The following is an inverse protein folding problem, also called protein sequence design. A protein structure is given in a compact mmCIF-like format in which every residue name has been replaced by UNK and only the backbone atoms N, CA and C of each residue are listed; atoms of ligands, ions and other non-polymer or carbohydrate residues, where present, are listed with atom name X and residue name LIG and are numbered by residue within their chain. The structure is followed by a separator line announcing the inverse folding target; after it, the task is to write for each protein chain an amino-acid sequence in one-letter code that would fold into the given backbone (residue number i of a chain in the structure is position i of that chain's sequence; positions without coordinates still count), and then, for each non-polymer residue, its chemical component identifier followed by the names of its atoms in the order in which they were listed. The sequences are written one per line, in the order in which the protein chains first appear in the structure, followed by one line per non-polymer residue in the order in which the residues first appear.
data_IF_157363615891
#
_entry.id   IF_157363615891
#
_cell.length_a   1.000
_cell.length_b   1.000
_cell.length_c   1.000
_cell.angle_alpha   90.00
_cell.angle_beta   90.00
_cell.angle_gamma   90.00
#
_symmetry.space_group_name_H-M   'P 1'
#
loop_
_entity.id
_entity.type
_entity.pdbx_description
1 polymer ?
#
# COMPACT_ATOMS: atom_id res chain seq x y z
N UNK A 1 7.03 4.26 26.06
CA UNK A 1 8.52 3.89 26.40
C UNK A 1 9.26 3.20 24.64
N UNK A 2 8.37 2.02 23.96
CA UNK A 2 8.68 1.32 22.68
C UNK A 2 7.92 2.09 21.38
N UNK A 3 7.13 2.31 21.35
CA UNK A 3 6.17 3.25 20.64
C UNK A 3 6.19 4.80 20.61
N UNK A 4 6.98 5.38 21.40
CA UNK A 4 7.31 6.48 21.37
C UNK A 4 8.39 6.48 20.54
N UNK A 5 9.67 5.79 20.90
CA UNK A 5 10.75 5.91 20.51
C UNK A 5 10.65 5.73 18.58
N UNK A 6 10.22 4.95 18.60
CA UNK A 6 9.92 4.21 16.48
C UNK A 6 9.31 5.95 16.12
N UNK A 7 8.05 6.48 16.93
CA UNK A 7 7.15 7.68 16.79
C UNK A 7 8.72 8.65 16.23
N UNK A 8 9.67 8.71 17.39
CA UNK A 8 10.67 9.74 17.47
C UNK A 8 11.53 9.78 16.27
N UNK A 9 11.79 8.22 16.38
CA UNK A 9 12.72 8.54 14.85
C UNK A 9 12.36 8.73 13.55
N UNK A 10 10.95 7.85 13.30
CA UNK A 10 9.72 8.96 12.16
C UNK A 10 10.23 9.91 12.16
N UNK A 11 9.94 11.30 13.07
CA UNK A 11 9.52 12.28 13.26
C UNK A 11 11.31 12.50 13.12
N UNK A 12 12.12 12.14 13.37
CA UNK A 12 13.60 12.32 12.80
C UNK A 12 13.97 12.28 11.66
N UNK A 13 13.69 11.52 11.28
CA UNK A 13 13.64 11.47 9.74
C UNK A 13 12.81 11.92 8.62
N UNK A 14 12.08 12.51 8.93
CA UNK A 14 11.11 13.48 8.27
C UNK A 14 11.31 14.84 8.61
N UNK A 15 12.01 15.40 9.87
CA UNK A 15 12.40 16.39 9.85
C UNK A 15 13.88 16.23 8.94
N UNK A 16 14.73 15.46 8.91
CA UNK A 16 16.08 15.57 8.19
C UNK A 16 15.51 15.54 7.04
N UNK A 17 14.66 14.71 6.04
CA UNK A 17 14.55 14.89 5.16
C UNK A 17 14.10 16.55 4.34
N UNK A 18 13.25 16.67 5.55
CA UNK A 18 12.90 18.14 4.97
C UNK A 18 14.06 19.71 5.10
N UNK A 19 14.84 19.43 6.04
CA UNK A 19 16.25 20.62 6.24
C UNK A 19 17.24 20.01 5.10
N UNK A 20 17.43 18.41 4.58
CA UNK A 20 17.99 18.31 3.22
C UNK A 20 17.47 19.24 1.96
N UNK A 21 16.17 18.68 1.99
CA UNK A 21 15.23 19.61 0.82
C UNK A 21 15.58 21.32 0.63
N UNK A 22 15.45 21.52 1.92
CA UNK A 22 15.90 23.25 1.61
C UNK A 22 16.91 23.50 1.46
N UNK A 23 18.19 23.12 2.15
CA UNK A 23 19.70 22.94 1.77
C UNK A 23 20.01 23.12 0.59
N UNK A 24 19.09 21.98 -0.51
CA UNK A 24 18.85 21.48 -2.11
C UNK A 24 18.48 23.03 -2.62
N UNK A 25 17.34 22.96 -2.23
CA UNK A 25 16.36 24.69 -3.19
C UNK A 25 17.78 26.03 -2.34
N UNK A 26 17.92 25.84 -1.15
CA UNK A 26 18.44 27.13 -1.11
C UNK A 26 20.33 26.99 -2.05
N UNK A 27 20.60 25.68 -2.07
CA UNK A 27 21.83 26.24 -2.73
C UNK A 27 21.68 25.89 -4.21
N UNK A 28 20.42 25.86 -4.96
CA UNK A 28 20.05 26.26 -6.30
C UNK A 28 19.74 27.70 -6.76
N UNK A 29 19.12 27.96 -5.26
CA UNK A 29 18.85 29.97 -5.34
C UNK A 29 19.92 30.34 -5.65
N UNK A 30 21.13 30.06 -4.61
CA UNK A 30 22.73 30.35 -5.04
C UNK A 30 23.17 30.19 -5.78
N UNK A 31 23.18 29.14 -6.76
CA UNK A 31 23.71 29.52 -8.00
C UNK A 31 23.23 30.06 -9.03
N UNK A 32 21.43 30.05 -9.13
CA UNK A 32 21.01 30.72 -9.82
C UNK A 32 21.34 32.76 -9.72
N UNK A 33 21.30 33.13 -8.60
CA UNK A 33 21.99 34.27 -8.16
C UNK A 33 23.33 34.44 -8.66
N UNK A 34 23.85 33.62 -8.83
CA UNK A 34 25.65 33.78 -8.87
C UNK A 34 25.97 33.37 -10.50
N UNK A 35 24.89 33.24 -11.63
CA UNK A 35 24.76 32.93 -13.15
C UNK A 35 26.15 31.90 -13.22
N UNK A 36 26.05 30.36 -12.14
CA UNK A 36 26.31 29.82 -12.15
C UNK A 36 25.80 27.94 -12.34
N UNK A 37 24.39 28.54 -12.86
CA UNK A 37 22.85 27.57 -12.85
C UNK A 37 23.00 27.28 -14.34
N UNK A 38 23.20 25.98 -14.84
CA UNK A 38 23.17 25.55 -15.98
C UNK A 38 22.04 24.69 -16.35
N UNK A 39 21.43 24.05 -17.68
CA UNK A 39 20.37 23.30 -17.49
C UNK A 39 20.32 22.22 -17.43
N UNK A 40 21.78 21.44 -16.86
CA UNK A 40 22.20 20.26 -16.65
C UNK A 40 21.69 20.23 -15.14
N UNK A 41 22.37 21.23 -14.73
CA UNK A 41 22.39 21.12 -12.94
C UNK A 41 21.11 21.87 -12.60
N UNK A 42 20.23 22.36 -12.91
CA UNK A 42 18.65 22.88 -12.64
C UNK A 42 17.79 20.87 -12.76
N UNK A 43 18.32 20.58 -14.05
CA UNK A 43 17.57 19.47 -14.22
C UNK A 43 18.02 18.15 -13.23
N UNK A 44 19.28 18.13 -12.63
CA UNK A 44 19.71 17.76 -11.59
C UNK A 44 19.23 17.67 -10.32
N UNK A 45 19.21 19.01 -10.02
CA UNK A 45 18.68 19.40 -8.91
C UNK A 45 17.05 19.39 -8.96
N UNK A 46 16.19 19.01 -9.62
CA UNK A 46 15.21 19.00 -9.94
C UNK A 46 14.54 17.33 -9.90
N UNK A 47 15.67 16.71 -10.18
CA UNK A 47 15.54 15.20 -10.20
C UNK A 47 15.77 14.77 -8.87
N UNK A 48 17.04 15.39 -7.94
CA UNK A 48 17.06 14.97 -6.41
C UNK A 48 15.82 15.36 -5.25
N UNK A 49 15.57 16.79 -5.88
CA UNK A 49 14.15 16.90 -5.26
C UNK A 49 13.19 16.33 -5.61
N UNK A 50 12.60 15.53 -6.66
CA UNK A 50 11.56 14.85 -6.84
C UNK A 50 11.86 13.19 -5.73
N UNK A 51 13.03 12.82 -6.06
CA UNK A 51 13.66 11.96 -5.40
C UNK A 51 13.09 11.80 -3.82
N UNK A 52 13.68 12.93 -3.82
CA UNK A 52 13.82 13.12 -2.29
C UNK A 52 12.09 13.52 -1.46
N UNK A 53 10.98 13.41 -2.46
CA UNK A 53 9.87 14.22 -2.48
C UNK A 53 9.01 12.93 -2.29
N UNK A 54 9.53 11.60 -3.41
CA UNK A 54 8.75 10.80 -3.27
C UNK A 54 9.66 9.24 -2.47
N UNK A 55 10.26 9.91 -1.75
CA UNK A 55 11.27 8.92 -0.80
C UNK A 55 10.20 8.42 0.49
N UNK A 56 9.94 7.12 0.38
CA UNK A 56 9.03 6.34 1.75
C UNK A 56 9.75 5.56 2.24
N UNK A 57 9.26 5.34 3.35
CA UNK A 57 10.21 4.42 4.49
C UNK A 57 8.93 2.57 4.32
N UNK A 58 8.98 1.98 3.18
CA UNK A 58 7.89 1.12 2.89
C UNK A 58 8.31 -0.45 3.87
N UNK A 59 7.54 -0.44 4.85
CA UNK A 59 7.27 -1.86 5.56
C UNK A 59 5.87 -2.79 5.53
N UNK A 60 6.19 -3.70 4.75
CA UNK A 60 5.42 -4.72 4.57
C UNK A 60 5.39 -5.93 5.57
N UNK A 61 3.78 -6.16 5.64
CA UNK A 61 3.53 -7.27 6.59
C UNK A 61 3.14 -8.23 5.46
N UNK A 62 3.40 -9.41 6.30
CA UNK A 62 3.85 -10.50 5.60
C UNK A 62 2.94 -11.52 6.32
N UNK A 63 2.76 -12.71 6.60
CA UNK A 63 1.53 -13.83 6.85
C UNK A 63 1.25 -14.84 6.51
N UNK A 64 1.81 -16.32 7.06
CA UNK A 64 1.18 -17.78 6.22
C UNK A 64 -0.48 -17.52 6.05
N UNK A 65 -0.91 -16.97 7.51
CA UNK A 65 -2.60 -17.40 7.16
C UNK A 65 -3.15 -15.85 7.29
N UNK A 66 -4.44 -15.70 6.98
CA UNK A 66 -4.77 -14.58 7.36
C UNK A 66 -5.33 -14.56 8.97
N UNK A 67 -4.50 -14.35 9.99
CA UNK A 67 -4.77 -14.51 11.27
C UNK A 67 -3.91 -12.95 11.71
N UNK A 68 -4.48 -11.90 12.44
CA UNK A 68 -3.89 -10.97 13.16
C UNK A 68 -3.00 -9.96 12.43
N UNK A 69 -2.54 -10.23 11.21
CA UNK A 69 -2.06 -8.91 10.29
C UNK A 69 -2.49 -7.91 9.96
N UNK A 70 -3.93 -7.86 9.43
CA UNK A 70 -4.93 -6.72 9.55
C UNK A 70 -5.65 -5.97 10.91
N UNK A 71 -5.42 -6.93 12.02
CA UNK A 71 -5.57 -6.57 13.30
C UNK A 71 -4.41 -5.64 14.03
N UNK A 72 -3.32 -6.07 13.45
CA UNK A 72 -1.98 -5.30 13.80
C UNK A 72 -2.39 -4.33 13.43
N UNK A 73 -2.56 -4.10 11.84
CA UNK A 73 -2.42 -2.73 11.52
C UNK A 73 -3.30 -1.84 11.56
N UNK A 74 -4.74 -2.46 12.28
CA UNK A 74 -5.80 -1.57 12.62
C UNK A 74 -5.66 -0.98 14.32
N UNK A 75 -4.64 -1.79 14.83
CA UNK A 75 -4.70 -1.59 16.48
C UNK A 75 -3.06 -0.21 16.08
N UNK A 76 -2.44 -0.40 14.84
CA UNK A 76 -1.07 0.65 15.14
C UNK A 76 -1.65 1.88 14.53
N UNK A 77 -2.40 2.50 13.28
CA UNK A 77 -3.03 2.94 12.59
C UNK A 77 -4.21 3.58 12.32
N UNK A 78 -5.09 2.81 13.42
CA UNK A 78 -7.11 2.89 13.32
C UNK A 78 -7.37 3.19 14.96
N UNK A 79 -6.61 2.81 15.63
CA UNK A 79 -6.54 2.82 17.23
C UNK A 79 -7.61 3.93 17.66
N UNK A 80 -7.82 4.82 17.38
CA UNK A 80 -8.45 6.22 17.50
C UNK A 80 -9.63 6.13 17.25
N UNK A 81 -10.25 5.08 15.87
CA UNK A 81 -11.40 5.15 15.14
C UNK A 81 -12.21 3.70 16.50
N UNK A 82 -13.57 4.12 16.80
CA UNK A 82 -14.31 3.47 17.46
C UNK A 82 -14.36 2.28 17.27
N UNK A 83 -14.32 1.97 16.02
CA UNK A 83 -14.72 0.26 15.10
C UNK A 83 -13.51 0.27 14.50
N UNK A 84 -13.81 -1.29 13.86
CA UNK A 84 -12.26 -1.63 13.15
C UNK A 84 -12.66 -0.71 11.76
N UNK A 85 -11.52 -0.51 11.43
CA UNK A 85 -11.75 -0.22 9.40
C UNK A 85 -11.31 -0.78 8.70
N UNK A 86 -9.92 -1.29 9.10
CA UNK A 86 -9.72 -2.52 7.96
C UNK A 86 -10.89 -3.97 8.36
N UNK A 87 -11.21 -4.70 7.47
CA UNK A 87 -11.91 -5.59 7.65
C UNK A 87 -10.94 -7.01 7.58
N UNK A 88 -11.25 -7.72 9.11
CA UNK A 88 -10.37 -8.53 9.58
C UNK A 88 -11.22 -10.25 9.78
N UNK A 89 -12.41 -10.21 9.27
CA UNK A 89 -12.92 -11.18 9.64
C UNK A 89 -12.24 -12.55 9.42
N UNK A 90 -12.48 -13.53 10.36
CA UNK A 90 -11.64 -15.19 10.05
C UNK A 90 -12.17 -16.18 8.54
N UNK A 91 -10.80 -16.16 8.02
CA UNK A 91 -11.10 -16.29 6.37
C UNK A 91 -9.75 -15.56 5.67
N UNK A 92 -10.03 -15.69 4.39
CA UNK A 92 -8.99 -15.33 3.10
C UNK A 92 -9.10 -13.34 3.71
N UNK A 93 -8.94 -13.12 4.69
CA UNK A 93 -8.74 -11.62 5.04
C UNK A 93 -8.42 -10.71 4.38
N UNK A 94 -7.40 -10.82 3.55
CA UNK A 94 -6.63 -10.10 2.73
C UNK A 94 -6.32 -10.63 1.62
N UNK A 95 -7.54 -10.22 0.41
CA UNK A 95 -7.26 -11.01 -1.20
C UNK A 95 -7.08 -9.79 -2.46
N UNK A 96 -7.00 -8.18 -1.49
CA UNK A 96 -6.75 -7.64 -1.92
C UNK A 96 -5.69 -6.77 -1.69
N UNK A 97 -4.27 -6.89 -2.02
CA UNK A 97 -3.07 -5.69 -1.38
C UNK A 97 -3.22 -4.40 -1.18
N UNK A 98 -3.23 -4.01 -0.03
CA UNK A 98 -3.10 -2.64 0.52
C UNK A 98 -2.04 -1.95 0.80
N UNK A 99 -1.75 -0.85 0.42
CA UNK A 99 -0.63 0.14 0.45
C UNK A 99 -1.49 1.43 1.31
N UNK A 100 -1.16 1.61 2.89
CA UNK A 100 -1.72 2.34 3.50
C UNK A 100 0.14 3.63 3.58
N UNK A 101 -0.81 4.70 3.14
CA UNK A 101 0.39 6.19 3.28
C UNK A 101 -0.11 7.30 3.71
N UNK A 102 0.59 8.62 3.69
CA UNK A 102 0.15 9.54 3.32
C UNK A 102 0.12 10.48 2.23
N UNK A 103 -0.73 10.48 0.91
CA UNK A 103 -0.42 11.72 -0.16
C UNK A 103 -0.23 12.76 0.16
N UNK A 104 1.50 13.63 0.24
CA UNK A 104 1.21 15.08 0.54
C UNK A 104 1.13 15.73 -0.81
N UNK A 105 0.49 15.33 -2.17
CA UNK A 105 0.12 16.06 -3.33
C UNK A 105 -1.16 16.64 -3.53
N UNK A 106 -1.72 15.43 -2.75
CA UNK A 106 -3.41 15.51 -2.38
C UNK A 106 -4.02 16.51 -1.88
N UNK A 107 -4.77 17.54 -2.35
CA UNK A 107 -6.09 17.61 -1.09
C UNK A 107 -6.95 16.94 -0.61
N UNK A 108 -7.26 15.93 -0.63
CA UNK A 108 -8.34 15.07 -0.10
C UNK A 108 -7.36 13.69 0.51
N UNK A 109 -8.08 12.77 1.37
CA UNK A 109 -7.73 11.63 1.93
C UNK A 109 -8.83 10.63 1.24
N UNK A 110 -8.11 9.42 0.42
CA UNK A 110 -9.32 8.36 -0.28
C UNK A 110 -8.78 6.97 -0.35
N UNK A 111 -9.38 6.08 -1.49
CA UNK A 111 -8.90 4.86 -1.22
C UNK A 111 -8.98 5.03 -3.00
N UNK A 112 -8.24 4.68 -3.44
CA UNK A 112 -8.09 4.16 -4.84
C UNK A 112 -7.51 2.94 -5.00
N UNK A 113 -8.95 2.52 -6.19
CA UNK A 113 -9.07 0.87 -5.84
C UNK A 113 -8.88 0.39 -7.48
N UNK A 114 -7.75 -0.31 -8.09
CA UNK A 114 -7.62 -1.20 -9.25
C UNK A 114 -8.44 -2.08 -9.59
N UNK A 115 -9.34 -2.14 -10.29
CA UNK A 115 -10.14 -3.35 -10.94
C UNK A 115 -9.11 -4.83 -11.23
N UNK A 116 -9.67 -6.06 -10.54
CA UNK A 116 -9.39 -7.25 -11.20
C UNK A 116 -8.53 -7.69 -12.44
N UNK A 117 -9.67 -7.53 -12.90
CA UNK A 117 -9.18 -7.17 -14.46
C UNK A 117 -8.12 -6.92 -15.24
N UNK A 118 -7.63 -5.87 -14.82
CA UNK A 118 -6.12 -5.38 -15.09
C UNK A 118 -5.07 -6.37 -14.76
N UNK A 119 -4.83 -7.61 -14.26
CA UNK A 119 -4.03 -8.70 -14.00
C UNK A 119 -3.73 -9.82 -15.52
N UNK A 120 -4.99 -9.13 -16.14
CA UNK A 120 -5.00 -9.71 -18.09
C UNK A 120 -4.19 -8.83 -18.87
N UNK A 121 -3.57 -7.58 -17.95
CA UNK A 121 -3.16 -7.24 -19.37
C UNK A 121 -1.67 -6.84 -18.56
N UNK A 122 -0.42 -6.86 -19.58
CA UNK A 122 1.30 -6.80 -19.23
C UNK A 122 1.59 -5.91 -18.48
N UNK A 123 0.69 -4.60 -17.86
CA UNK A 123 1.51 -3.40 -16.98
C UNK A 123 1.08 -3.82 -15.56
N UNK A 124 2.28 -3.16 -15.19
CA UNK A 124 2.85 -3.32 -13.95
C UNK A 124 1.75 -2.60 -13.04
N UNK A 125 1.42 -2.99 -11.41
CA UNK A 125 0.84 -1.94 -11.17
C UNK A 125 1.35 -0.04 -10.56
N UNK A 126 3.09 -0.36 -10.61
CA UNK A 126 3.71 0.69 -10.85
C UNK A 126 3.28 1.86 -12.07
N UNK A 127 2.87 0.84 -12.88
CA UNK A 127 2.67 1.53 -14.58
C UNK A 127 1.36 2.55 -14.30
N UNK A 128 0.64 1.17 -13.43
CA UNK A 128 -0.92 1.63 -13.55
C UNK A 128 -1.09 3.10 -12.02
N UNK A 129 0.15 2.96 -11.46
CA UNK A 129 -0.32 4.14 -10.66
C UNK A 129 0.16 5.70 -10.87
N UNK A 130 0.80 5.46 -12.34
CA UNK A 130 0.61 6.67 -13.17
C UNK A 130 -0.11 7.33 -14.01
N UNK A 131 -1.17 6.51 -13.71
CA UNK A 131 -2.41 6.64 -14.74
C UNK A 131 -3.54 6.66 -13.92
N UNK A 132 -4.18 7.78 -13.48
CA UNK A 132 -5.16 7.89 -12.41
C UNK A 132 -6.49 7.43 -12.93
N UNK A 133 -6.61 7.33 -14.34
CA UNK A 133 -8.04 7.32 -15.27
C UNK A 133 -8.49 5.56 -14.99
N UNK A 134 -7.12 4.35 -14.72
CA UNK A 134 -7.56 3.28 -14.26
C UNK A 134 -8.24 3.11 -12.84
N UNK A 135 -7.97 3.90 -12.11
CA UNK A 135 -8.60 3.32 -10.46
C UNK A 135 -9.97 4.41 -10.45
N UNK A 136 -10.51 3.63 -9.57
CA UNK A 136 -11.48 4.00 -9.32
C UNK A 136 -11.41 4.52 -7.34
N UNK A 137 -11.65 6.06 -7.48
CA UNK A 137 -11.60 6.54 -6.49
C UNK A 137 -12.62 6.90 -5.01
N UNK A 138 -13.01 6.73 -4.16
CA UNK A 138 -13.30 7.02 -3.11
C UNK A 138 -12.55 7.94 -2.05
N UNK A 139 -13.06 8.95 -1.97
CA UNK A 139 -12.87 10.27 -0.82
C UNK A 139 -12.92 9.35 0.64
N UNK A 140 -12.42 9.75 1.48
CA UNK A 140 -12.17 9.22 3.34
C UNK A 140 -12.90 10.47 3.91
N UNK A 141 -14.14 10.31 4.31
CA UNK A 141 -14.74 11.28 5.15
C UNK A 141 -14.54 11.19 6.96
N UNK A 142 -12.96 11.15 7.47
CA UNK A 142 -12.15 11.18 8.75
C UNK A 142 -12.98 11.63 9.94
N UNK A 143 -13.97 12.64 9.55
CA UNK A 143 -15.13 12.94 11.11
C UNK A 143 -15.74 11.86 10.75
N UNK A 144 -15.97 10.83 10.33
CA UNK A 144 -17.13 9.78 10.38
C UNK A 144 -16.40 8.48 10.23
N UNK A 145 -16.18 7.91 11.53
CA UNK A 145 -16.10 6.65 12.02
C UNK A 145 -16.73 5.72 10.68
N UNK A 146 -18.11 5.51 10.80
CA UNK A 146 -18.86 4.91 10.13
C UNK A 146 -18.94 5.00 8.63
N UNK A 147 -18.52 6.51 7.75
CA UNK A 147 -18.14 6.11 6.38
C UNK A 147 -17.08 5.51 6.18
N UNK A 148 -16.16 6.19 7.52
CA UNK A 148 -14.47 5.42 6.66
C UNK A 148 -14.74 3.52 6.83
N UNK A 149 -15.38 3.39 7.72
CA UNK A 149 -15.79 1.64 7.93
C UNK A 149 -16.62 1.68 6.34
N UNK A 150 -17.63 2.34 5.73
CA UNK A 150 -18.17 1.99 4.70
C UNK A 150 -17.03 2.13 3.12
N UNK A 151 -16.36 3.06 3.69
CA UNK A 151 -15.25 3.22 2.52
C UNK A 151 -14.37 2.07 2.40
N UNK A 152 -14.18 1.51 3.88
CA UNK A 152 -12.69 0.33 3.98
C UNK A 152 -13.67 -1.09 3.63
N UNK A 153 -14.95 -0.93 3.50
CA UNK A 153 -15.36 -2.38 3.33
C UNK A 153 -15.80 -2.55 1.13
N UNK A 154 -15.29 -1.50 0.72
CA UNK A 154 -14.80 -1.26 -0.63
C UNK A 154 -13.66 -2.29 -0.82
N UNK A 155 -12.87 -2.41 0.03
CA UNK A 155 -11.21 -2.95 -0.03
C UNK A 155 -11.71 -4.57 -0.61
N UNK A 156 -12.46 -4.85 0.23
CA UNK A 156 -12.43 -6.30 0.54
C UNK A 156 -13.70 -7.17 -0.27
N UNK A 157 -14.51 -6.16 -1.08
CA UNK A 157 -15.46 -7.22 -2.15
C UNK A 157 -14.84 -7.52 -2.76
N UNK A 158 -15.66 -8.30 -3.08
CA UNK A 158 -15.63 -10.09 -3.83
C UNK A 158 -16.18 -10.18 -4.95
N UNK A 159 -16.18 -10.92 -6.32
CA UNK A 159 -17.52 -11.30 -6.83
C UNK A 159 -16.93 -13.02 -7.61
N UNK A 160 -18.19 -13.41 -8.12
CA UNK A 160 -17.96 -14.62 -8.70
C UNK A 160 -18.14 -14.86 -10.28
N UNK A 161 -16.87 -15.41 -10.42
CA UNK A 161 -16.73 -15.65 -11.97
C UNK A 161 -16.50 -17.03 -12.37
N UNK A 162 -16.44 -17.61 -13.41
CA UNK A 162 -16.49 -19.28 -14.02
C UNK A 162 -15.23 -18.86 -13.54
N UNK A 163 -14.86 -20.47 -13.63
CA UNK A 163 -13.55 -21.12 -13.30
C UNK A 163 -12.69 -20.90 -13.95
N UNK A 164 -13.37 -20.44 -15.53
CA UNK A 164 -11.89 -20.06 -16.78
C UNK A 164 -11.90 -19.16 -16.47
N UNK A 165 -12.39 -17.69 -16.30
CA UNK A 165 -11.71 -16.67 -15.74
C UNK A 165 -11.27 -16.10 -14.59
N UNK A 166 -11.66 -17.51 -13.94
CA UNK A 166 -10.36 -17.22 -12.80
C UNK A 166 -9.17 -17.82 -12.98
N UNK A 167 -9.20 -18.81 -14.20
CA UNK A 167 -7.73 -19.15 -14.48
C UNK A 167 -7.29 -18.06 -15.03
N UNK A 168 -7.96 -17.64 -15.87
CA UNK A 168 -7.03 -16.54 -16.90
C UNK A 168 -6.59 -15.25 -16.00
N UNK A 169 -7.16 -15.00 -14.85
CA UNK A 169 -6.86 -14.02 -13.75
C UNK A 169 -5.98 -14.87 -12.58
N UNK A 170 -5.54 -16.20 -13.10
CA UNK A 170 -4.09 -16.60 -11.62
C UNK A 170 -5.07 -16.79 -10.87
N UNK A 171 -6.03 -16.74 -10.56
CA UNK A 171 -7.07 -17.04 -8.96
C UNK A 171 -7.72 -17.92 -8.53
N UNK A 172 -7.61 -19.34 -10.11
CA UNK A 172 -8.03 -20.91 -9.79
C UNK A 172 -7.39 -21.47 -8.19
N UNK A 173 -7.72 -21.91 -7.77
CA UNK A 173 -7.03 -22.96 -6.89
C UNK A 173 -5.97 -24.14 -7.64
N UNK A 174 -4.77 -24.20 -7.10
CA UNK A 174 -3.41 -25.65 -7.73
C UNK A 174 -4.45 -26.77 -7.74
N UNK A 175 -4.84 -27.27 -8.57
CA UNK A 175 -5.12 -28.47 -9.03
C UNK A 175 -6.91 -28.55 -8.83
N UNK A 176 -7.69 -27.44 -8.91
CA UNK A 176 -8.79 -27.22 -9.40
C UNK A 176 -9.14 -27.66 -11.04
N UNK A 177 -9.97 -28.38 -11.07
CA UNK A 177 -10.43 -28.55 -12.66
C UNK A 177 -11.70 -27.35 -13.19
N UNK A 178 -10.93 -26.42 -14.20
CA UNK A 178 -11.65 -25.35 -14.36
C UNK A 178 -13.37 -26.11 -14.90
N UNK A 179 -13.42 -27.66 -15.35
CA UNK A 179 -14.85 -27.94 -15.81
C UNK A 179 -15.29 -28.17 -14.84
N UNK A 180 -15.10 -28.54 -13.66
CA UNK A 180 -16.14 -29.14 -12.24
C UNK A 180 -16.61 -28.03 -11.24
N UNK A 181 -15.29 -26.91 -11.04
CA UNK A 181 -15.08 -26.09 -10.27
C UNK A 181 -16.16 -24.93 -10.23
N UNK A 182 -16.87 -25.12 -11.18
CA UNK A 182 -18.16 -24.25 -11.52
C UNK A 182 -17.88 -22.74 -10.98
N UNK A 183 -18.35 -22.11 -10.23
CA UNK A 183 -18.27 -20.50 -9.98
C UNK A 183 -17.22 -20.36 -8.99
N UNK A 184 -16.11 -19.20 -8.98
CA UNK A 184 -15.20 -19.29 -7.87
C UNK A 184 -15.22 -17.49 -7.66
N UNK A 185 -14.96 -17.05 -6.10
CA UNK A 185 -14.78 -16.04 -6.25
C UNK A 185 -13.76 -15.46 -5.75
N UNK A 186 -13.71 -14.44 -6.15
CA UNK A 186 -12.40 -13.17 -6.68
C UNK A 186 -12.77 -12.06 -5.48
N UNK A 187 -11.19 -11.00 -5.56
CA UNK A 187 -11.39 -10.29 -4.97
C UNK A 187 -11.73 -9.25 -6.59
N UNK A 188 -12.46 -7.89 -6.33
CA UNK A 188 -13.02 -7.00 -7.36
C UNK A 188 -11.81 -6.31 -7.30
N UNK A 189 -10.89 -6.12 -6.83
CA UNK A 189 -9.59 -5.34 -6.80
C UNK A 189 -8.22 -6.33 -6.97
N UNK A 190 -7.72 -6.07 -7.70
CA UNK A 190 -6.17 -6.26 -7.75
C UNK A 190 -4.94 -5.34 -6.80
N UNK A 191 -5.36 -4.29 -6.49
CA UNK A 191 -4.74 -3.61 -5.66
C UNK A 191 -5.34 -2.26 -4.89
N UNK A 192 -5.28 -2.12 -3.60
CA UNK A 192 -5.93 -0.66 -3.12
C UNK A 192 -4.71 0.36 -2.52
N UNK A 193 -4.84 1.03 -2.90
CA UNK A 193 -3.95 2.00 -2.30
C UNK A 193 -4.68 3.36 -1.06
N UNK A 194 -4.73 3.90 0.00
CA UNK A 194 -5.23 4.71 0.84
C UNK A 194 -4.35 5.93 1.32
N UNK A 195 -4.83 6.55 0.68
CA UNK A 195 -4.11 7.77 1.38
C UNK A 195 -4.99 8.18 3.08
N UNK A 196 -4.00 8.13 3.90
CA UNK A 196 -4.57 8.62 5.14
C UNK A 196 -3.58 9.40 6.26
N UNK A 197 -4.79 10.01 7.06
CA UNK A 197 -3.82 11.60 7.68
C UNK A 197 -2.92 10.93 9.08
N UNK A 198 -2.37 9.71 9.07
CA UNK A 198 -1.74 9.53 10.71
C UNK A 198 -0.29 9.96 10.87
N UNK A 199 0.16 10.48 11.54
CA UNK A 199 1.24 11.21 12.20
C UNK A 199 2.07 10.60 11.33
N UNK A 200 2.57 8.92 11.78
CA UNK A 200 3.80 8.52 11.20
C UNK A 200 3.17 8.01 9.36
N UNK A 201 2.46 8.07 8.74
CA UNK A 201 2.18 8.40 7.58
C UNK A 201 2.82 9.52 7.16
N UNK A 202 2.21 10.81 7.12
CA UNK A 202 2.98 12.14 7.19
C UNK A 202 4.38 11.95 7.23
N UNK A 203 5.34 11.25 7.89
CA UNK A 203 6.41 11.51 8.16
C UNK A 203 7.06 10.77 7.46
N UNK A 204 6.23 10.06 6.10
CA UNK A 204 6.58 9.19 4.91
C UNK A 204 6.82 7.52 5.28
N UNK A 205 5.80 7.36 6.14
CA UNK A 205 5.81 5.64 6.14
C UNK A 205 4.95 5.17 5.35
N UNK A 206 5.11 4.42 4.75
CA UNK A 206 4.00 3.67 3.60
C UNK A 206 3.71 1.83 4.37
N UNK A 207 2.83 1.28 4.49
CA UNK A 207 2.52 0.78 5.11
C UNK A 207 2.38 -0.60 3.76
N UNK A 208 2.38 -1.60 3.63
CA UNK A 208 2.13 -3.07 2.91
C UNK A 208 1.46 -4.33 3.28
N UNK A 209 0.17 -4.03 3.17
CA UNK A 209 -0.45 -5.10 3.65
C UNK A 209 -0.97 -6.30 2.83
N UNK A 210 -0.02 -6.97 2.89
CA UNK A 210 -0.29 -8.68 1.74
C UNK A 210 -0.86 -9.01 1.72
N UNK A 211 -1.70 -10.17 0.75
CA UNK A 211 -2.30 -11.61 1.09
C UNK A 211 -1.09 -12.73 1.98
N UNK A 212 -2.01 -13.20 2.14
CA UNK A 212 -1.06 -14.70 3.20
C UNK A 212 -0.36 -15.23 2.21
N UNK A 213 0.22 -16.13 2.55
CA UNK A 213 1.68 -16.59 2.04
C UNK A 213 1.36 -17.61 0.89
N UNK A 214 -0.03 -17.88 0.69
CA UNK A 214 -0.72 -18.55 0.18
C UNK A 214 -1.49 -18.52 -0.76
N UNK A 215 -1.55 -17.09 -0.91
CA UNK A 215 -2.29 -16.13 -1.90
C UNK A 215 -0.76 -14.95 -2.35
N UNK A 216 0.36 -15.08 -2.14
CA UNK A 216 0.95 -14.05 -2.40
C UNK A 216 1.62 -14.89 -4.20
N UNK A 217 2.06 -16.01 -3.84
CA UNK A 217 1.76 -16.82 -5.28
C UNK A 217 1.23 -16.51 -6.72
N UNK A 218 -0.11 -15.94 -6.30
CA UNK A 218 -0.62 -15.58 -7.55
C UNK A 218 -1.10 -14.27 -8.05
N UNK A 219 -0.24 -13.48 -7.05
CA UNK A 219 0.36 -12.12 -7.62
C UNK A 219 1.70 -11.52 -8.01
N UNK A 220 2.65 -11.74 -9.15
CA UNK A 220 3.82 -12.25 -9.45
C UNK A 220 4.46 -10.46 -9.09
N UNK A 221 3.49 -9.30 -8.71
CA UNK A 221 4.15 -7.95 -8.57
C UNK A 221 4.08 -7.59 -6.99
N UNK A 222 3.41 -8.64 -6.33
CA UNK A 222 3.92 -8.47 -4.89
C UNK A 222 5.28 -9.26 -4.66
N UNK A 223 5.31 -10.41 -4.79
CA UNK A 223 6.74 -10.79 -4.47
C UNK A 223 7.87 -10.33 -5.36
N UNK A 224 8.15 -10.15 -6.74
CA UNK A 224 9.13 -9.76 -7.71
C UNK A 224 9.56 -8.31 -7.03
N UNK A 225 8.39 -7.38 -7.12
CA UNK A 225 8.52 -6.56 -7.13
C UNK A 225 8.24 -5.19 -5.48
N UNK A 226 7.11 -5.30 -5.15
CA UNK A 226 6.59 -5.11 -3.91
C UNK A 226 7.30 -5.51 -2.87
N UNK A 227 7.28 -6.58 -2.61
CA UNK A 227 8.29 -7.06 -1.26
C UNK A 227 9.35 -6.79 -1.36
N UNK A 228 10.40 -6.91 -2.59
CA UNK A 228 11.70 -6.88 -2.98
C UNK A 228 12.50 -5.01 -2.15
N UNK A 229 11.16 -3.93 -2.90
CA UNK A 229 11.59 -2.94 -2.69
C UNK A 229 10.85 -2.40 -1.65
N UNK A 230 10.66 -2.86 -0.47
CA UNK A 230 10.16 -2.71 0.86
C UNK A 230 11.48 -2.65 1.70
N UNK A 231 11.52 -1.42 2.80
CA UNK A 231 12.93 -1.63 3.64
C UNK A 231 12.81 -2.16 4.79
N UNK A 232 11.72 -2.83 5.21
CA UNK A 232 11.36 -4.14 5.91
C UNK A 232 10.43 -4.66 5.91
N UNK A 233 10.39 -6.34 6.28
CA UNK A 233 9.20 -6.95 5.91
C UNK A 233 9.00 -7.65 7.73
N UNK A 234 7.42 -7.50 8.07
CA UNK A 234 7.39 -7.49 9.24
C UNK A 234 6.25 -9.21 8.89
N UNK A 235 7.21 -10.10 9.37
CA UNK A 235 6.67 -11.63 9.55
C UNK A 235 5.83 -11.60 10.90
N UNK A 236 4.42 -11.88 10.35
CA UNK A 236 3.52 -11.86 11.42
C UNK A 236 3.25 -13.17 11.73
N UNK A 237 3.07 -13.98 12.49
CA UNK A 237 2.84 -15.53 13.18
C UNK A 237 1.93 -15.25 14.21
N UNK A 238 0.95 -16.53 14.47
CA UNK A 238 0.09 -16.74 15.28
C UNK A 238 0.40 -17.59 16.45
N UNK A 239 0.24 -17.04 17.25
CA UNK A 239 1.32 -18.35 18.28
C UNK A 239 0.54 -19.95 19.00
N UNK A 240 -0.48 -19.62 18.31
CA UNK A 240 -1.67 -20.84 18.08
C UNK A 240 -0.73 -21.71 17.40
N UNK A 241 -0.43 -21.51 15.96
CA UNK A 241 -0.50 -22.42 14.77
C UNK A 241 1.59 -22.49 15.02
N UNK A 242 2.13 -21.46 15.14
CA UNK A 242 4.11 -21.28 15.35
C UNK A 242 4.21 -21.13 14.07
N UNK A 243 5.38 -21.59 13.66
CA UNK A 243 5.90 -21.48 12.28
C UNK A 243 5.67 -23.23 11.84
N UNK A 244 4.86 -22.92 10.67
CA UNK A 244 4.68 -24.16 9.78
C UNK A 244 6.31 -24.28 8.78
N UNK A 245 5.82 -26.03 8.67
CA UNK A 245 7.68 -26.32 8.20
C UNK A 245 7.53 -25.83 6.34
#
# INVERSE_FOLDING_TARGET
MAKDRFTDQMQAYGRWKHELMEAVMKFQNWLDENGMSSPEVELRMFEMLDALKSDHLTIAFVAEFARGKTELINAIFFSEYDRRLLPSEAGRTTMCPTELFYDLESESNYIRLLPIETRLDDKSIQEYKKEPIHWTTIELDTSSSEKMADAFREVVKTKLVDAATAQKLGLLEAGADPATAGQVEVPMWRHAMISFPHPLLKEGLTILDTPGLNALGSEPELTLNMLPNAQAVVFVLAADTGVTK
#
